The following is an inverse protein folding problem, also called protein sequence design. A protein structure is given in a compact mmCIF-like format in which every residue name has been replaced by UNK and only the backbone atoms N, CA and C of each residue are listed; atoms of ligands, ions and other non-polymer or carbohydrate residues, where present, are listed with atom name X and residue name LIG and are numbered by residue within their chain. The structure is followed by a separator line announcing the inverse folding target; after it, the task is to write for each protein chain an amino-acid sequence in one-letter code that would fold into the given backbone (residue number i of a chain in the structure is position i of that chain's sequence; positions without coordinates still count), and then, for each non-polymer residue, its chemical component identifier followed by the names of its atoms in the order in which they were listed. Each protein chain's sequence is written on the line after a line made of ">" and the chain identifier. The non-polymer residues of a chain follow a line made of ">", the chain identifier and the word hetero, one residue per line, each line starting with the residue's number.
data_IF_154558239070
#
_entry.id   IF_154558239070
#
_cell.length_a   1.000
_cell.length_b   1.000
_cell.length_c   1.000
_cell.angle_alpha   90.00
_cell.angle_beta   90.00
_cell.angle_gamma   90.00
#
_symmetry.space_group_name_H-M   'P 1'
#
loop_
_entity.id
_entity.type
_entity.pdbx_description
1 polymer ?
#
# COMPACT_ATOMS: atom_id res chain seq x y z
N UNK A 1 3.21 10.70 -37.23
CA UNK A 1 1.69 11.83 -37.32
C UNK A 1 0.96 10.43 -37.77
N UNK A 2 1.18 9.51 -38.76
CA UNK A 2 0.17 8.17 -39.52
C UNK A 2 0.71 7.22 -38.23
N UNK A 3 2.28 6.78 -37.94
CA UNK A 3 2.48 5.71 -37.26
C UNK A 3 2.00 5.69 -36.08
N UNK A 4 1.74 6.63 -35.52
CA UNK A 4 1.61 7.09 -33.82
C UNK A 4 0.11 6.52 -34.09
N UNK A 5 -0.66 6.98 -34.47
CA UNK A 5 -2.11 6.51 -34.89
C UNK A 5 -2.21 5.06 -35.04
N UNK A 6 -1.25 4.52 -35.84
CA UNK A 6 -1.65 2.80 -36.17
C UNK A 6 -1.38 2.31 -34.53
N UNK A 7 -0.38 2.96 -34.16
CA UNK A 7 0.24 2.11 -32.44
C UNK A 7 -0.70 2.08 -31.53
N UNK A 8 -1.36 3.86 -31.42
CA UNK A 8 -2.27 3.84 -30.40
C UNK A 8 -3.62 3.05 -30.34
N UNK A 9 -3.99 3.21 -31.42
CA UNK A 9 -5.05 2.09 -32.25
C UNK A 9 -5.00 0.39 -32.14
N UNK A 10 -3.75 -0.15 -31.97
CA UNK A 10 -3.13 -1.34 -32.14
C UNK A 10 -3.75 -1.49 -30.78
N UNK A 11 -2.54 -0.81 -29.54
CA UNK A 11 -2.81 -0.83 -28.31
C UNK A 11 -4.03 -0.97 -27.55
N UNK A 12 -5.12 -0.11 -27.78
CA UNK A 12 -6.18 -0.02 -27.80
C UNK A 12 -6.76 -1.08 -27.55
N UNK A 13 -6.50 -1.58 -29.03
CA UNK A 13 -7.27 -3.35 -29.37
C UNK A 13 -6.70 -4.19 -28.50
N UNK A 14 -5.40 -4.35 -28.10
CA UNK A 14 -5.09 -5.22 -27.15
C UNK A 14 -5.42 -4.95 -25.74
N UNK A 15 -5.87 -3.65 -25.22
CA UNK A 15 -6.11 -3.15 -23.90
C UNK A 15 -7.49 -3.81 -24.23
N UNK A 16 -8.65 -3.85 -24.88
CA UNK A 16 -9.82 -4.41 -25.24
C UNK A 16 -9.79 -5.49 -25.46
N UNK A 17 -8.75 -6.45 -26.01
CA UNK A 17 -8.82 -8.37 -25.92
C UNK A 17 -8.58 -8.58 -24.51
N UNK A 18 -7.13 -8.05 -23.52
CA UNK A 18 -7.19 -8.76 -22.38
C UNK A 18 -8.43 -7.93 -21.25
N UNK A 19 -9.19 -7.03 -21.33
CA UNK A 19 -10.12 -6.58 -20.08
C UNK A 19 -11.46 -7.57 -20.57
N UNK A 20 -11.64 -7.98 -21.67
CA UNK A 20 -12.77 -9.21 -22.33
C UNK A 20 -12.12 -10.69 -21.47
N UNK A 21 -10.76 -10.96 -21.68
CA UNK A 21 -10.44 -12.27 -21.14
C UNK A 21 -10.52 -12.07 -19.72
N UNK A 22 -10.13 -10.93 -19.25
CA UNK A 22 -10.16 -10.88 -17.74
C UNK A 22 -11.70 -11.62 -17.30
N UNK A 23 -12.48 -10.47 -17.73
CA UNK A 23 -14.26 -10.67 -17.39
C UNK A 23 -14.57 -11.99 -18.10
N UNK A 24 -14.17 -12.90 -19.08
CA UNK A 24 -14.76 -13.96 -19.13
C UNK A 24 -13.75 -15.24 -17.95
N UNK A 25 -12.78 -14.85 -17.83
CA UNK A 25 -11.95 -15.65 -16.41
C UNK A 25 -13.10 -15.02 -14.85
N UNK A 26 -13.59 -14.20 -14.76
CA UNK A 26 -13.49 -14.01 -13.16
C UNK A 26 -15.60 -14.55 -13.64
N UNK A 27 -16.10 -15.04 -14.93
CA UNK A 27 -17.52 -15.70 -14.78
C UNK A 27 -17.28 -17.10 -15.08
N UNK A 28 -16.26 -17.07 -15.50
CA UNK A 28 -16.25 -18.89 -15.36
C UNK A 28 -15.87 -19.57 -14.56
N UNK A 29 -15.59 -18.43 -12.94
CA UNK A 29 -15.11 -18.79 -11.53
C UNK A 29 -16.06 -18.69 -10.89
N UNK A 30 -17.53 -17.75 -11.66
CA UNK A 30 -18.47 -17.65 -10.63
C UNK A 30 -19.06 -18.70 -9.88
N UNK A 31 -19.50 -19.55 -10.58
CA UNK A 31 -19.94 -20.96 -9.75
C UNK A 31 -19.25 -21.58 -8.49
N UNK A 32 -18.10 -20.83 -8.59
CA UNK A 32 -17.25 -21.17 -7.60
C UNK A 32 -17.53 -20.28 -6.54
N UNK A 33 -17.09 -19.05 -6.83
CA UNK A 33 -16.96 -18.29 -5.77
C UNK A 33 -18.13 -17.56 -5.19
N UNK A 34 -19.57 -17.98 -5.82
CA UNK A 34 -21.10 -17.81 -5.36
C UNK A 34 -21.25 -18.88 -3.94
N UNK A 35 -20.66 -20.46 -3.90
CA UNK A 35 -19.94 -21.07 -2.46
C UNK A 35 -19.82 -20.08 -1.24
N UNK A 36 -19.15 -19.32 -1.15
CA UNK A 36 -18.61 -18.08 -0.02
C UNK A 36 -19.17 -17.46 0.15
N UNK A 37 -19.33 -17.04 1.51
CA UNK A 37 -19.38 -15.42 1.88
C UNK A 37 -18.60 -14.67 1.53
N UNK A 38 -18.76 -13.14 1.22
CA UNK A 38 -17.98 -11.69 1.02
C UNK A 38 -17.11 -12.31 1.47
N UNK A 39 -17.02 -12.53 2.95
CA UNK A 39 -15.70 -12.47 3.94
C UNK A 39 -15.33 -13.00 3.18
N UNK A 40 -15.69 -14.44 3.28
CA UNK A 40 -14.44 -16.05 2.98
C UNK A 40 -13.79 -15.85 1.64
N UNK A 41 -14.15 -14.62 0.73
CA UNK A 41 -13.67 -14.41 -0.98
C UNK A 41 -12.11 -13.49 -0.35
N UNK A 42 -11.35 -13.99 -0.43
CA UNK A 42 -10.13 -13.26 0.16
C UNK A 42 -8.94 -13.03 -1.36
N UNK A 43 -8.76 -11.98 -0.99
CA UNK A 43 -7.53 -11.05 -1.86
C UNK A 43 -6.16 -10.72 -1.48
N UNK A 44 -4.80 -10.78 -2.26
CA UNK A 44 -3.82 -10.31 -1.55
C UNK A 44 -2.86 -10.34 -3.03
N UNK A 45 -2.33 -9.57 -2.89
CA UNK A 45 -1.14 -9.05 -4.34
C UNK A 45 -0.07 -8.33 -3.57
N UNK A 46 1.19 -8.09 -3.98
CA UNK A 46 2.43 -7.46 -3.39
C UNK A 46 2.54 -5.70 -4.48
N UNK A 47 2.50 -4.89 -3.20
CA UNK A 47 2.86 -3.48 -3.66
C UNK A 47 4.47 -2.94 -3.19
N UNK A 48 5.76 -2.96 -3.89
CA UNK A 48 6.33 -2.38 -3.87
C UNK A 48 6.75 -0.93 -3.67
N UNK A 49 7.77 -0.63 -2.57
CA UNK A 49 8.20 0.86 -2.44
C UNK A 49 9.52 0.91 -2.58
N UNK A 50 9.76 2.22 -2.71
CA UNK A 50 11.36 2.31 -3.04
C UNK A 50 11.53 3.51 -1.62
N UNK A 51 12.75 2.93 -1.39
CA UNK A 51 13.41 2.94 0.81
C UNK A 51 13.98 4.49 0.51
N UNK A 52 14.21 5.01 -0.53
CA UNK A 52 14.40 6.48 -0.97
C UNK A 52 13.72 7.03 -0.99
N UNK A 53 13.20 8.35 -0.26
CA UNK A 53 12.22 9.57 -1.23
C UNK A 53 13.26 10.40 -1.71
N UNK A 54 12.20 10.28 -3.17
CA UNK A 54 12.92 11.03 -3.84
C UNK A 54 11.68 12.41 -3.90
N UNK A 55 11.70 13.76 -3.38
CA UNK A 55 10.73 14.45 -4.09
C UNK A 55 10.22 14.73 -5.62
N UNK A 56 9.34 14.63 -6.36
CA UNK A 56 8.73 15.28 -7.05
C UNK A 56 9.02 16.62 -7.83
N UNK A 57 9.28 17.41 -6.76
CA UNK A 57 9.54 18.68 -7.09
C UNK A 57 10.51 19.35 -6.14
N UNK A 58 11.79 19.96 -6.61
CA UNK A 58 12.72 20.69 -6.39
C UNK A 58 12.13 21.95 -5.97
N UNK A 59 12.33 22.28 -4.34
CA UNK A 59 11.92 23.81 -3.74
C UNK A 59 13.45 25.10 -4.38
N UNK A 60 12.98 25.97 -5.49
CA UNK A 60 14.24 26.25 -5.88
C UNK A 60 13.83 28.15 -5.91
N UNK A 61 14.72 29.25 -5.93
CA UNK A 61 14.41 30.75 -6.01
C UNK A 61 14.22 30.82 -7.52
N UNK A 62 13.85 31.66 -7.84
CA UNK A 62 13.08 32.11 -8.87
C UNK A 62 14.95 33.19 -9.07
N UNK A 63 15.34 32.44 -10.40
CA UNK A 63 17.02 33.25 -10.53
C UNK A 63 18.39 32.54 -10.29
N UNK A 64 17.86 31.52 -9.46
CA UNK A 64 18.86 30.55 -9.15
C UNK A 64 19.77 30.18 -10.31
N UNK A 65 20.90 30.12 -10.74
CA UNK A 65 21.87 29.49 -11.82
C UNK A 65 22.29 28.58 -11.29
N UNK A 66 21.84 27.70 -10.50
CA UNK A 66 21.86 25.99 -10.01
C UNK A 66 21.58 26.29 -8.87
N UNK A 67 20.48 24.88 -8.65
CA UNK A 67 19.38 24.59 -8.24
C UNK A 67 20.16 22.46 -7.76
N UNK A 68 20.32 22.61 -6.60
CA UNK A 68 20.71 21.32 -5.90
C UNK A 68 19.44 20.29 -6.08
N UNK A 69 19.65 19.47 -6.69
CA UNK A 69 18.24 18.29 -6.60
C UNK A 69 19.17 16.87 -6.46
N UNK A 70 17.86 16.30 -5.41
CA UNK A 70 18.42 14.66 -4.39
C UNK A 70 18.34 13.86 -5.84
N UNK A 71 19.59 13.64 -6.25
CA UNK A 71 19.60 12.52 -7.61
C UNK A 71 19.39 11.06 -7.05
N UNK A 72 18.89 10.11 -7.91
CA UNK A 72 19.32 8.49 -7.25
C UNK A 72 20.42 8.30 -7.29
N UNK A 73 21.05 6.87 -6.20
CA UNK A 73 22.45 7.16 -7.02
C UNK A 73 22.43 6.61 -8.27
N UNK A 74 23.73 6.71 -8.95
CA UNK A 74 24.04 6.40 -10.16
C UNK A 74 24.26 5.00 -11.00
N UNK A 75 24.24 4.22 -9.65
CA UNK A 75 24.82 3.34 -9.96
C UNK A 75 24.90 2.08 -8.87
N UNK A 76 23.13 1.69 -8.45
CA UNK A 76 22.24 0.39 -7.80
C UNK A 76 21.06 1.03 -7.80
N UNK A 77 20.67 -0.14 -8.26
CA UNK A 77 19.17 -0.24 -7.88
C UNK A 77 18.56 0.12 -6.70
N UNK A 78 17.84 1.12 -6.61
CA UNK A 78 17.30 1.59 -5.17
C UNK A 78 16.45 0.69 -5.01
N UNK A 79 17.35 0.63 -3.17
CA UNK A 79 16.73 -0.24 -2.32
C UNK A 79 14.94 -0.83 -2.30
N UNK A 80 14.64 -1.65 -2.65
CA UNK A 80 12.89 -1.24 -2.38
C UNK A 80 12.50 -2.21 -1.18
N UNK A 81 10.93 -2.46 -1.03
CA UNK A 81 10.41 -3.09 0.03
C UNK A 81 9.10 -3.41 -0.31
N UNK A 82 8.55 -4.76 -0.13
CA UNK A 82 7.33 -5.02 -0.38
C UNK A 82 6.23 -4.97 0.59
N UNK A 83 5.32 -4.73 0.18
CA UNK A 83 3.91 -5.21 1.21
C UNK A 83 2.99 -5.58 0.54
N UNK A 84 2.09 -6.82 1.47
CA UNK A 84 1.36 -7.63 1.10
C UNK A 84 0.12 -7.84 2.24
N UNK A 85 -0.86 -7.23 2.21
CA UNK A 85 -2.29 -7.27 2.47
C UNK A 85 -2.84 -8.13 2.41
N UNK A 86 -3.81 -8.57 2.88
CA UNK A 86 -4.96 -9.40 2.91
C UNK A 86 -6.48 -8.30 2.81
N UNK A 87 -7.39 -8.52 1.26
CA UNK A 87 -8.56 -8.16 1.83
C UNK A 87 -9.88 -8.89 1.54
N UNK A 88 -10.81 -8.58 2.36
CA UNK A 88 -12.11 -9.43 2.04
C UNK A 88 -12.92 -8.60 1.17
N UNK A 89 -13.49 -9.55 0.41
CA UNK A 89 -14.73 -8.93 -0.58
C UNK A 89 -15.74 -7.94 0.32
N UNK A 90 -15.99 -8.50 1.54
CA UNK A 90 -16.61 -7.84 1.85
C UNK A 90 -16.30 -6.72 2.84
N UNK A 91 -15.01 -6.10 2.28
CA UNK A 91 -14.68 -4.65 2.81
C UNK A 91 -13.48 -4.74 3.92
N UNK A 92 -13.11 -5.65 4.35
CA UNK A 92 -12.55 -6.01 5.46
C UNK A 92 -10.79 -6.01 5.01
N UNK A 93 -9.94 -5.04 5.83
CA UNK A 93 -8.61 -5.57 5.61
C UNK A 93 -8.07 -6.40 6.96
N UNK A 94 -7.47 -7.37 6.22
CA UNK A 94 -7.36 -8.17 7.36
C UNK A 94 -6.29 -7.77 8.42
N UNK A 95 -6.37 -8.19 9.75
CA UNK A 95 -5.31 -7.95 10.84
C UNK A 95 -3.71 -7.19 10.52
N UNK A 96 -3.14 -8.84 9.68
CA UNK A 96 -1.89 -8.59 9.36
C UNK A 96 -1.69 -8.22 8.01
N UNK A 97 -0.86 -8.00 7.79
CA UNK A 97 0.46 -7.96 6.51
C UNK A 97 1.63 -8.14 6.26
N UNK A 98 2.36 -8.94 5.63
CA UNK A 98 3.44 -8.97 5.16
C UNK A 98 4.20 -7.67 4.80
N UNK A 99 5.33 -7.86 5.45
CA UNK A 99 6.39 -6.58 5.16
C UNK A 99 7.83 -7.61 4.41
N UNK A 100 8.54 -7.08 3.31
CA UNK A 100 9.70 -7.83 3.18
C UNK A 100 10.58 -6.26 2.94
N UNK A 101 11.66 -6.67 4.07
CA UNK A 101 12.11 -5.48 3.41
C UNK A 101 13.86 -6.41 3.00
N UNK A 102 14.57 -5.52 2.00
CA UNK A 102 15.94 -6.08 1.37
C UNK A 102 16.81 -5.70 2.31
N UNK A 103 18.02 -7.14 2.37
CA UNK A 103 18.93 -7.21 3.19
C UNK A 103 19.57 -7.65 2.49
N UNK A 104 21.09 -7.82 2.80
CA UNK A 104 22.07 -8.75 2.15
C UNK A 104 22.31 -10.14 2.43
N UNK A 105 21.52 -10.86 3.04
CA UNK A 105 21.09 -11.94 2.91
C UNK A 105 19.44 -12.05 2.81
N UNK A 106 18.98 -13.26 2.94
CA UNK A 106 17.81 -13.59 2.68
C UNK A 106 16.77 -13.88 4.14
N UNK A 107 17.95 -13.25 5.13
CA UNK A 107 18.02 -13.00 6.78
C UNK A 107 18.13 -11.97 7.38
N UNK A 108 17.48 -11.19 8.65
CA UNK A 108 17.86 -10.34 9.14
C UNK A 108 18.89 -10.77 9.94
N UNK A 109 20.23 -10.04 10.08
CA UNK A 109 21.38 -9.95 11.28
C UNK A 109 20.98 -10.55 12.57
N UNK A 110 21.61 -10.68 13.26
CA UNK A 110 21.11 -11.21 14.59
C UNK A 110 20.92 -10.17 15.63
N UNK A 111 21.86 -8.80 15.62
CA UNK A 111 21.61 -7.98 15.99
C UNK A 111 20.33 -7.15 15.42
N UNK A 112 20.04 -7.43 14.34
CA UNK A 112 18.75 -6.37 14.02
C UNK A 112 17.67 -7.29 14.35
N UNK A 113 18.04 -8.58 14.04
CA UNK A 113 16.74 -9.37 14.61
C UNK A 113 16.31 -8.83 16.06
N UNK A 114 17.42 -8.83 17.45
CA UNK A 114 17.26 -8.61 18.44
C UNK A 114 16.87 -7.06 18.97
N UNK A 115 16.68 -6.13 17.76
CA UNK A 115 16.57 -4.54 18.47
C UNK A 115 15.36 -3.90 17.09
N UNK A 116 15.22 -5.23 16.80
CA UNK A 116 13.31 -4.64 15.52
C UNK A 116 12.21 -5.21 16.45
N UNK A 117 11.60 -3.95 16.76
CA UNK A 117 10.38 -3.99 17.18
C UNK A 117 8.91 -4.17 16.32
N UNK A 118 8.44 -4.97 16.13
CA UNK A 118 7.42 -5.59 15.16
C UNK A 118 6.20 -5.55 15.72
N UNK A 119 5.31 -4.84 15.37
CA UNK A 119 3.95 -4.55 15.62
C UNK A 119 2.75 -5.56 15.73
N UNK A 120 2.20 -5.84 15.84
CA UNK A 120 1.71 -7.43 16.27
C UNK A 120 0.66 -7.16 14.83
N UNK A 121 0.34 -6.00 14.08
CA UNK A 121 0.10 -6.15 12.86
C UNK A 121 0.91 -6.40 11.56
N UNK A 122 1.63 -6.20 11.70
CA UNK A 122 3.29 -6.54 10.94
C UNK A 122 3.78 -8.18 10.90
N UNK A 123 3.63 -8.62 9.67
CA UNK A 123 4.84 -10.38 9.54
C UNK A 123 5.96 -9.08 8.92
N UNK A 124 7.25 -9.68 9.19
CA UNK A 124 8.16 -8.91 8.96
C UNK A 124 9.08 -10.13 8.32
N UNK A 125 9.49 -10.36 6.93
CA UNK A 125 10.43 -10.85 6.26
C UNK A 125 11.59 -9.83 5.23
N UNK A 126 12.85 -10.81 5.48
CA UNK A 126 14.23 -10.21 4.86
C UNK A 126 14.43 -11.26 3.55
N UNK A 127 14.73 -10.61 2.55
CA UNK A 127 15.25 -11.20 1.21
C UNK A 127 16.10 -9.87 0.76
N UNK A 128 17.07 -10.68 -0.22
CA UNK A 128 18.16 -9.96 -0.79
C UNK A 128 18.06 -9.25 -1.89
N UNK A 129 16.21 -9.20 -2.54
CA UNK A 129 15.96 -8.19 -3.68
C UNK A 129 14.77 -7.31 -2.98
N UNK A 130 14.18 -7.28 -1.34
CA UNK A 130 13.08 -6.92 -0.75
C UNK A 130 11.85 -7.30 -1.92
N UNK A 131 11.67 -7.86 -2.71
CA UNK A 131 10.60 -8.82 -2.78
C UNK A 131 10.42 -10.23 -2.58
N UNK A 132 8.88 -10.86 -2.49
CA UNK A 132 9.10 -12.09 -2.38
C UNK A 132 9.79 -12.62 -3.69
N UNK A 133 9.60 -13.75 -2.89
CA UNK A 133 9.90 -15.03 -4.22
C UNK A 133 8.61 -15.44 -5.19
N UNK A 134 8.70 -16.08 -6.10
CA UNK A 134 7.31 -16.75 -6.77
C UNK A 134 6.81 -18.16 -5.80
N UNK A 135 7.08 -17.78 -4.50
CA UNK A 135 7.02 -19.61 -3.82
C UNK A 135 5.44 -19.11 -2.99
N UNK A 136 4.34 -19.73 -3.84
CA UNK A 136 3.04 -20.06 -3.20
C UNK A 136 2.98 -19.81 -1.44
N UNK A 137 4.18 -20.52 -0.82
CA UNK A 137 4.22 -21.00 0.72
C UNK A 137 4.51 -19.48 1.27
N UNK A 138 5.19 -18.58 0.82
CA UNK A 138 5.44 -17.09 1.27
C UNK A 138 4.11 -16.41 1.32
N UNK A 139 2.86 -16.48 0.00
CA UNK A 139 1.87 -15.96 -0.15
C UNK A 139 1.01 -16.22 0.70
N UNK A 140 1.07 -17.30 1.04
CA UNK A 140 0.07 -18.37 2.19
C UNK A 140 0.38 -17.80 3.28
N UNK A 141 1.52 -17.03 4.31
CA UNK A 141 1.70 -16.85 5.21
C UNK A 141 0.65 -15.91 5.96
N UNK A 142 0.00 -14.72 5.42
CA UNK A 142 -0.46 -14.01 5.32
C UNK A 142 -2.02 -14.18 5.75
N UNK A 143 -2.51 -15.33 5.11
CA UNK A 143 -4.04 -15.92 5.21
C UNK A 143 -4.24 -16.54 6.57
N UNK A 144 -5.46 -16.45 6.99
CA UNK A 144 -5.56 -17.11 8.18
C UNK A 144 -5.84 -18.69 7.85
N UNK A 145 -6.40 -18.88 6.75
CA UNK A 145 -6.42 -20.89 6.77
C UNK A 145 -5.88 -21.20 5.60
N UNK A 146 -4.86 -22.28 6.04
CA UNK A 146 -4.20 -23.18 4.75
C UNK A 146 -4.95 -23.81 3.77
N UNK A 147 -5.98 -24.12 3.83
CA UNK A 147 -7.15 -24.89 3.78
C UNK A 147 -8.15 -24.51 2.24
N UNK A 148 -7.59 -22.84 2.39
CA UNK A 148 -8.09 -22.16 1.04
C UNK A 148 -8.22 -22.65 -0.52
N UNK A 149 -9.04 -22.60 -1.14
CA UNK A 149 -8.45 -22.35 -2.53
C UNK A 149 -8.22 -21.47 -2.96
N UNK A 150 -7.23 -21.49 -3.61
CA UNK A 150 -6.68 -20.54 -4.87
C UNK A 150 -6.84 -20.36 -5.73
N UNK A 151 -7.20 -19.39 -6.18
CA UNK A 151 -7.55 -18.90 -7.50
C UNK A 151 -6.76 -18.06 -7.74
N UNK A 152 -5.60 -18.39 -9.26
CA UNK A 152 -4.88 -17.41 -9.88
C UNK A 152 -5.07 -16.90 -10.63
N UNK A 153 -5.07 -15.29 -11.32
CA UNK A 153 -5.69 -14.47 -12.22
C UNK A 153 -4.66 -14.89 -13.47
N UNK A 154 -5.31 -14.81 -14.82
CA UNK A 154 -4.62 -15.30 -15.38
C UNK A 154 -3.53 -13.68 -16.09
N UNK A 155 -2.36 -14.25 -16.67
CA UNK A 155 -1.49 -13.39 -16.85
C UNK A 155 -1.68 -12.08 -17.78
N UNK A 156 -1.52 -11.28 -17.75
CA UNK A 156 -1.68 -10.16 -18.54
C UNK A 156 -2.82 -9.23 -17.47
N UNK A 157 -4.17 -10.00 -16.76
CA UNK A 157 -5.04 -9.57 -16.16
C UNK A 157 -4.85 -8.75 -14.97
N UNK A 158 -4.04 -8.83 -14.28
CA UNK A 158 -4.00 -7.66 -13.14
C UNK A 158 -4.56 -6.56 -13.57
N UNK A 159 -4.30 -5.96 -13.70
CA UNK A 159 -4.55 -4.08 -14.08
C UNK A 159 -5.97 -4.08 -14.14
N UNK A 160 -7.18 -5.28 -14.85
CA UNK A 160 -8.12 -4.83 -14.83
C UNK A 160 -8.90 -5.74 -14.02
N UNK A 161 -8.30 -6.90 -13.35
CA UNK A 161 -9.03 -7.88 -12.44
C UNK A 161 -8.35 -7.93 -10.93
N UNK A 162 -7.44 -7.31 -10.73
CA UNK A 162 -6.83 -7.19 -9.38
C UNK A 162 -7.51 -5.74 -8.46
N UNK A 163 -8.53 -6.42 -6.85
CA UNK A 163 -8.79 -5.02 -6.41
C UNK A 163 -8.23 -4.17 -5.73
N UNK A 164 -6.76 -4.84 -5.04
CA UNK A 164 -6.03 -3.96 -4.45
C UNK A 164 -5.17 -3.06 -5.38
N UNK A 165 -5.03 -3.39 -6.52
CA UNK A 165 -4.46 -2.52 -7.35
C UNK A 165 -5.75 -1.32 -7.93
N UNK A 166 -6.45 -1.81 -8.25
CA UNK A 166 -7.77 -0.91 -8.39
C UNK A 166 -8.06 0.24 -7.35
N UNK A 167 -7.75 -0.68 -5.89
CA UNK A 167 -8.26 0.67 -4.83
C UNK A 167 -7.35 0.52 -4.10
N UNK A 168 -7.40 -0.45 -3.14
CA UNK A 168 -6.35 -0.16 -1.81
C UNK A 168 -4.75 0.42 -1.62
N UNK A 169 -4.38 0.16 -3.26
CA UNK A 169 -2.99 0.12 -3.13
C UNK A 169 -2.65 1.65 -3.70
N UNK A 170 -3.78 2.16 -4.35
CA UNK A 170 -3.84 3.70 -4.64
C UNK A 170 -4.21 4.50 -3.70
N UNK A 171 -4.57 4.24 -2.16
CA UNK A 171 -4.86 4.46 -1.24
C UNK A 171 -3.30 4.69 0.19
N UNK A 172 -2.98 3.43 0.25
CA UNK A 172 -1.97 3.20 0.58
C UNK A 172 -0.92 4.13 -0.03
N UNK A 173 -0.39 4.14 -1.13
CA UNK A 173 0.76 5.07 -2.19
C UNK A 173 0.26 6.31 -1.63
N UNK A 174 -0.67 6.71 -1.77
CA UNK A 174 -0.86 8.30 -1.54
C UNK A 174 -0.73 8.40 -0.09
N UNK A 175 -1.34 8.01 1.18
CA UNK A 175 -0.89 8.03 2.69
C UNK A 175 0.61 7.78 2.72
N UNK A 176 1.17 7.21 2.18
CA UNK A 176 3.00 6.97 2.35
C UNK A 176 3.85 7.96 1.96
N UNK A 177 2.91 8.57 0.68
CA UNK A 177 3.79 9.73 0.08
C UNK A 177 3.14 11.09 0.92
N UNK A 178 2.28 11.07 1.52
CA UNK A 178 2.34 12.38 2.27
C UNK A 178 2.63 12.25 3.54
N UNK A 179 3.00 11.39 4.19
CA UNK A 179 4.12 10.56 5.46
C UNK A 179 5.31 11.40 5.14
N UNK A 180 6.01 10.94 3.87
CA UNK A 180 7.36 10.82 3.36
C UNK A 180 7.68 12.75 3.00
N UNK A 181 6.39 13.14 2.09
CA UNK A 181 6.26 14.61 2.04
C UNK A 181 6.60 15.16 2.97
N UNK A 182 5.47 15.37 4.20
CA UNK A 182 5.80 15.88 5.74
C UNK A 182 7.08 15.29 5.90
N UNK A 183 7.51 14.33 6.22
CA UNK A 183 8.95 14.38 6.75
C UNK A 183 9.71 15.45 6.13
N UNK A 184 9.89 15.38 5.05
CA UNK A 184 10.79 16.32 3.92
C UNK A 184 10.46 17.76 4.56
N UNK A 185 9.22 18.26 4.67
CA UNK A 185 8.84 19.52 4.12
C UNK A 185 9.14 19.86 5.77
N UNK A 186 8.90 19.07 7.08
CA UNK A 186 9.31 19.47 7.87
C UNK A 186 11.06 19.21 8.71
N UNK A 187 11.97 18.77 7.40
CA UNK A 187 13.34 18.47 8.12
C UNK A 187 13.34 17.29 9.07
N UNK A 188 12.50 16.53 8.93
CA UNK A 188 12.71 15.34 10.05
C UNK A 188 14.09 14.69 9.64
N UNK A 189 15.23 14.51 10.35
CA UNK A 189 15.79 13.93 10.64
C UNK A 189 15.53 12.23 10.72
N UNK A 190 16.07 11.82 9.34
CA UNK A 190 15.47 10.28 9.69
C UNK A 190 16.98 9.50 9.18
N UNK A 191 17.00 8.70 9.46
CA UNK A 191 18.00 7.50 9.18
C UNK A 191 17.57 6.66 8.07
N UNK A 192 18.32 6.77 7.00
CA UNK A 192 17.97 6.22 5.83
C UNK A 192 17.71 4.96 5.73
N UNK A 193 18.57 3.99 6.54
CA UNK A 193 18.37 2.65 6.08
C UNK A 193 17.51 2.07 7.75
N UNK A 194 16.42 2.84 8.43
CA UNK A 194 15.70 2.34 9.56
C UNK A 194 14.71 1.67 9.05
N UNK A 195 15.29 0.30 9.33
CA UNK A 195 13.85 -0.77 9.62
C UNK A 195 12.36 -0.90 10.32
N UNK A 196 12.74 0.19 11.37
CA UNK A 196 11.98 0.46 12.32
C UNK A 196 10.79 1.64 11.57
N UNK A 197 11.21 2.37 10.65
CA UNK A 197 10.63 3.44 10.19
C UNK A 197 9.44 3.14 9.30
N UNK A 198 10.07 2.06 8.38
CA UNK A 198 9.61 1.23 7.26
C UNK A 198 8.61 0.65 7.85
N UNK A 199 8.85 -0.16 8.91
CA UNK A 199 7.78 -0.86 9.93
C UNK A 199 6.76 -0.26 10.68
N UNK A 200 7.01 0.72 11.22
CA UNK A 200 6.33 1.46 11.62
C UNK A 200 5.17 2.16 10.74
N UNK A 201 5.81 3.00 9.76
CA UNK A 201 4.69 3.70 9.25
C UNK A 201 3.81 2.79 8.02
N UNK A 202 4.33 1.26 7.73
CA UNK A 202 3.69 0.70 7.28
C UNK A 202 2.08 0.30 8.23
N UNK A 203 2.42 -0.45 9.58
CA UNK A 203 1.85 -0.39 10.29
C UNK A 203 0.88 0.36 10.33
N UNK A 204 1.35 1.98 10.64
CA UNK A 204 -0.37 3.09 10.97
C UNK A 204 -0.68 2.90 9.60
N UNK A 205 -0.03 2.89 8.32
CA UNK A 205 -0.43 2.62 6.99
C UNK A 205 -2.08 1.64 7.14
N UNK A 206 -1.38 0.29 7.32
CA UNK A 206 -1.92 -0.29 7.16
C UNK A 206 -2.97 -0.29 8.34
N UNK A 207 -2.89 -0.16 9.66
CA UNK A 207 -4.15 0.70 10.40
C UNK A 207 -5.06 1.44 10.16
N UNK A 208 -4.72 2.56 9.34
CA UNK A 208 -5.83 3.72 8.60
C UNK A 208 -6.39 3.07 8.05
N UNK A 209 -5.79 2.22 6.92
CA UNK A 209 -6.53 1.54 5.76
C UNK A 209 -8.02 0.61 6.45
N UNK A 210 -7.64 -0.04 7.69
CA UNK A 210 -8.31 -0.93 8.33
C UNK A 210 -9.62 -0.35 8.87
N UNK A 211 -9.72 1.04 9.17
CA UNK A 211 -10.57 2.01 9.57
C UNK A 211 -11.97 1.25 9.01
N UNK A 212 -13.02 1.21 9.47
CA UNK A 212 -14.23 0.78 9.19
C UNK A 212 -14.80 2.04 8.16
N UNK A 213 -14.48 3.59 8.33
CA UNK A 213 -14.56 4.47 6.91
C UNK A 213 -14.18 3.69 5.71
N UNK A 214 -13.25 3.25 5.21
CA UNK A 214 -12.76 2.89 4.10
C UNK A 214 -12.98 1.57 3.57
N UNK A 215 -14.12 0.59 4.48
CA UNK A 215 -15.06 -0.62 3.75
C UNK A 215 -15.34 -0.15 2.64
N UNK A 216 -16.06 0.80 1.82
CA UNK A 216 -16.84 0.87 0.70
C UNK A 216 -15.33 1.10 -0.03
N UNK A 217 -14.16 1.11 -0.18
CA UNK A 217 -13.13 1.52 -0.95
C UNK A 217 -13.03 0.40 -1.19
N UNK A 218 -12.52 -0.58 -0.21
CA UNK A 218 -11.92 -1.96 -0.53
C UNK A 218 -13.23 -3.27 -0.86
N UNK A 219 -14.52 -2.64 -0.64
CA UNK A 219 -15.54 -3.68 -1.50
C UNK A 219 -15.63 -2.72 -2.88
N UNK A 220 -15.29 -1.55 -3.36
CA UNK A 220 -15.02 -0.95 -4.43
C UNK A 220 -14.38 -1.45 -5.14
N UNK A 221 -12.82 -2.17 -4.90
CA UNK A 221 -12.02 -3.03 -5.92
C UNK A 221 -12.35 -4.24 -6.00
N UNK A 222 -13.24 -4.66 -5.73
CA UNK A 222 -13.79 -6.40 -5.45
C UNK A 222 -15.10 -6.00 -6.95
N UNK A 223 -15.88 -5.27 -6.68
CA UNK A 223 -17.18 -5.05 -7.57
C UNK A 223 -16.39 -4.10 -8.95
N UNK A 224 -15.46 -3.50 -9.00
CA UNK A 224 -14.99 -3.08 -9.92
C UNK A 224 -14.04 -4.19 -10.93
N UNK A 225 -13.15 -5.26 -9.68
CA UNK A 225 -12.92 -6.40 -10.74
C UNK A 225 -14.17 -7.10 -11.24
N UNK A 226 -15.28 -7.47 -10.65
CA UNK A 226 -16.60 -7.91 -10.79
C UNK A 226 -16.83 -9.31 -10.07
N UNK A 227 -15.99 -9.22 -9.80
CA UNK A 227 -15.50 -10.72 -8.60
C UNK A 227 -16.98 -10.90 -7.63
N UNK A 228 -17.28 -9.66 -6.97
CA UNK A 228 -18.89 -9.44 -7.04
C UNK A 228 -19.97 -8.24 -6.86
N UNK A 229 -21.28 -8.50 -6.95
CA UNK A 229 -22.44 -7.72 -7.41
C UNK A 229 -22.40 -6.62 -6.33
N UNK A 230 -22.15 -6.54 -4.89
CA UNK A 230 -22.42 -6.17 -3.87
C UNK A 230 -23.12 -4.59 -4.49
N UNK A 231 -23.43 -4.30 -3.36
CA UNK A 231 -24.26 -2.58 -3.64
C UNK A 231 -23.55 -1.93 -2.59
N UNK A 232 -22.71 -0.88 -2.73
CA UNK A 232 -21.89 -0.16 -1.36
C UNK A 232 -22.59 1.15 -1.47
N UNK A 233 -22.48 2.14 -0.03
CA UNK A 233 -22.77 3.17 0.04
C UNK A 233 -21.46 4.49 -0.91
N UNK A 234 -21.37 5.53 -0.02
CA UNK A 234 -20.29 6.33 -0.31
C UNK A 234 -19.12 5.61 0.37
N UNK A 235 -18.13 5.97 -1.09
CA UNK A 235 -16.92 5.90 -0.76
C UNK A 235 -15.92 6.50 -0.62
N UNK A 236 -15.45 6.56 0.81
CA UNK A 236 -14.86 7.28 1.72
C UNK A 236 -12.75 7.23 1.20
N UNK A 237 -12.27 8.41 1.19
CA UNK A 237 -11.28 7.95 0.40
C UNK A 237 -9.99 8.98 1.57
N UNK A 238 -8.79 8.62 1.42
CA UNK A 238 -8.02 9.31 2.45
C UNK A 238 -7.45 10.03 2.63
N UNK A 239 -7.62 11.22 1.45
CA UNK A 239 -7.37 12.39 0.62
C UNK A 239 -8.55 12.95 1.70
N UNK A 240 -9.99 12.45 1.98
CA UNK A 240 -10.69 13.09 2.31
C UNK A 240 -11.21 13.30 3.81
N UNK A 241 -11.11 11.67 4.56
CA UNK A 241 -10.85 11.72 5.88
C UNK A 241 -9.51 11.49 6.34
N UNK A 242 -8.35 11.27 6.26
CA UNK A 242 -6.87 11.88 6.91
C UNK A 242 -6.27 12.98 6.56
N UNK A 243 -6.69 13.35 5.58
CA UNK A 243 -6.16 14.69 5.29
C UNK A 243 -6.59 16.33 4.90
N UNK A 244 -7.78 15.82 5.27
CA UNK A 244 -8.68 17.50 5.17
C UNK A 244 -9.63 17.41 6.51
N UNK A 245 -8.23 18.41 6.84
CA UNK A 245 -8.37 19.21 8.95
C UNK A 245 -8.00 20.03 8.86
N UNK A 246 -9.02 21.12 9.81
CA UNK A 246 -8.63 22.61 10.10
C UNK A 246 -7.18 22.49 11.32
N UNK A 247 -7.55 21.06 12.62
CA UNK A 247 -6.58 21.44 13.00
C UNK A 247 -4.74 21.22 12.62
N UNK A 248 -4.34 22.36 12.89
CA UNK A 248 -3.23 22.67 12.23
C UNK A 248 -2.12 21.89 13.36
N UNK A 249 -2.32 21.73 14.57
CA UNK A 249 -1.72 21.19 15.37
C UNK A 249 -1.90 19.95 16.61
N UNK A 250 -1.24 18.91 16.66
CA UNK A 250 -1.54 17.80 16.97
C UNK A 250 -2.77 17.97 18.15
N UNK A 251 -3.43 17.18 18.89
CA UNK A 251 -4.44 16.99 19.55
C UNK A 251 -3.83 16.48 20.92
N UNK A 252 -2.43 15.75 21.02
CA UNK A 252 -1.99 15.11 21.94
C UNK A 252 -1.48 16.24 22.86
N UNK A 253 -1.45 15.70 24.44
CA UNK A 253 -0.39 16.54 25.21
C UNK A 253 0.86 16.46 24.81
N UNK A 254 1.08 18.13 24.83
CA UNK A 254 2.89 18.06 24.16
C UNK A 254 2.66 18.52 22.43
N UNK A 255 1.20 18.61 22.41
CA UNK A 255 1.46 19.32 20.54
C UNK A 255 1.50 20.71 20.15
N UNK A 256 2.45 20.37 19.97
CA UNK A 256 3.37 22.07 19.43
C UNK A 256 3.23 22.18 17.78
N UNK A 257 3.80 20.84 17.99
CA UNK A 257 3.82 19.86 16.17
C UNK A 257 2.70 19.99 15.32
N UNK A 258 3.12 20.43 13.73
CA UNK A 258 1.97 20.52 13.14
C UNK A 258 1.53 18.93 12.90
N UNK A 259 -0.16 18.93 12.87
CA UNK A 259 -0.56 17.84 11.75
C UNK A 259 0.21 17.19 10.72
N UNK A 260 0.18 16.07 11.10
CA UNK A 260 0.82 14.98 9.97
C UNK A 260 -0.55 14.55 8.93
N UNK A 261 -1.51 14.15 10.11
CA UNK A 261 -2.65 13.43 9.49
C UNK A 261 -4.21 13.28 10.47
N UNK A 262 -4.74 13.39 10.51
CA UNK A 262 -6.32 12.97 11.04
C UNK A 262 -6.49 11.34 11.27
N UNK A 263 -6.35 10.95 12.69
CA UNK A 263 -6.75 9.12 12.26
C UNK A 263 -7.96 8.92 11.72
N UNK A 264 -7.98 7.98 10.70
CA UNK A 264 -9.31 7.33 10.48
C UNK A 264 -10.52 6.59 11.95
N UNK A 265 -9.66 6.02 12.92
CA UNK A 265 -10.48 5.57 14.23
C UNK A 265 -10.91 6.60 14.52
N UNK A 266 -10.17 7.21 15.34
CA UNK A 266 -10.74 8.36 16.65
C UNK A 266 -10.57 9.82 16.20
N UNK A 267 -10.39 10.18 15.08
CA UNK A 267 -10.36 11.77 14.21
C UNK A 267 -9.50 12.30 14.96
N UNK A 268 -8.71 11.71 16.02
CA UNK A 268 -7.31 12.82 16.80
C UNK A 268 -6.30 13.55 15.47
N UNK A 269 -6.08 14.68 14.90
CA UNK A 269 -5.16 15.05 14.37
C UNK A 269 -3.68 15.08 15.23
N UNK A 270 -3.15 14.22 14.77
CA UNK A 270 -1.60 13.52 15.29
C UNK A 270 -0.38 14.00 14.05
N UNK A 271 0.57 14.27 14.84
CA UNK A 271 1.71 14.43 14.12
C UNK A 271 2.89 13.80 13.91
N UNK A 272 4.09 13.50 13.25
CA UNK A 272 4.65 12.46 13.04
C UNK A 272 5.51 11.67 14.28
N UNK A 273 5.59 12.37 15.75
CA UNK A 273 5.40 11.61 16.45
C UNK A 273 4.87 10.81 17.32
N UNK A 274 3.65 11.46 17.64
CA UNK A 274 2.26 10.78 18.10
C UNK A 274 2.25 9.47 16.97
N UNK A 275 2.50 9.64 15.64
CA UNK A 275 1.59 8.84 14.66
C UNK A 275 2.39 7.80 14.63
N UNK A 276 3.99 7.73 14.16
CA UNK A 276 4.56 6.61 13.59
C UNK A 276 6.09 6.35 14.75
N UNK A 277 6.29 7.27 15.50
CA UNK A 277 7.30 7.17 16.67
C UNK A 277 6.53 6.37 17.82
N UNK A 278 5.63 6.47 18.12
CA UNK A 278 4.82 6.13 19.04
C UNK A 278 4.24 5.54 18.64
N UNK A 279 3.92 5.09 17.42
CA UNK A 279 3.12 4.06 17.23
C UNK A 279 1.60 4.46 17.13
N UNK A 280 0.90 4.95 16.89
CA UNK A 280 -0.38 5.37 17.18
C UNK A 280 -1.05 4.10 16.42
N UNK A 281 -1.98 3.02 17.48
CA UNK A 281 -2.79 2.15 16.68
C UNK A 281 -4.16 1.78 17.39
N UNK A 282 -5.01 0.82 16.27
CA UNK A 282 -6.33 0.51 16.77
C UNK A 282 -6.47 -0.79 16.50
N UNK A 283 -5.72 -2.10 17.03
CA UNK A 283 -5.81 -2.80 16.88
C UNK A 283 -6.75 -3.87 17.96
#
# INVERSE_FOLDING_TARGET
>A
TSQDADYETYKTSLDTNYRHYAKNWIESKRPLISKYSSYQILNSDHCSFQQEYIPPRTLSFTGERTTEVTAKKKYNTAPYFTVQPVTSADGHLLDKFLLILQEKENTFGKSVQKNLTVPSNVIVKATKSGKSSADLTKFRAVFPNQDSQLLIFPEGSTDYIQPQDISLFRSRRFIHEKIERYIHINRIEMIISDRQYFINTHSVIHNQLSAPQFKNLIQNGFIQAGITNATIGQIEKPKDVCFKFYDLYCSTNNGNERTLLMCAWCRKALCYCHLIEQLHLHL
#
